data_IF_207729836930
#
_entry.id   IF_207729836930
#
_cell.length_a   1.000
_cell.length_b   1.000
_cell.length_c   1.000
_cell.angle_alpha   90.00
_cell.angle_beta   90.00
_cell.angle_gamma   90.00
#
_symmetry.space_group_name_H-M   'P 1'
#
loop_
_entity.id
_entity.type
_entity.pdbx_description
1 polymer ?
#
# COMPACT_ATOMS: atom_id res chain seq x y z
N UNK A 1 -39.97 -33.49 -3.64
CA UNK A 1 -41.33 -32.92 -4.08
C UNK A 1 -40.80 -31.98 -5.24
N UNK A 2 -41.46 -32.40 -6.71
CA UNK A 2 -40.70 -31.91 -8.50
C UNK A 2 -41.81 -31.25 -8.49
N UNK A 3 -42.30 -30.10 -8.78
CA UNK A 3 -43.50 -29.23 -9.37
C UNK A 3 -42.40 -28.18 -9.70
N UNK A 4 -42.90 -26.73 -10.46
CA UNK A 4 -44.70 -27.30 -11.92
C UNK A 4 -43.88 -26.26 -13.43
N UNK A 5 -44.00 -27.05 -14.18
CA UNK A 5 -45.02 -27.11 -15.49
C UNK A 5 -44.61 -25.05 -16.36
N UNK A 6 -43.98 -25.41 -17.42
CA UNK A 6 -44.44 -25.04 -18.45
C UNK A 6 -44.76 -23.03 -18.79
N UNK A 7 -43.43 -22.76 -19.73
CA UNK A 7 -43.22 -21.97 -20.45
C UNK A 7 -44.71 -21.55 -21.45
N UNK A 8 -44.74 -19.99 -21.95
CA UNK A 8 -44.97 -19.88 -23.40
C UNK A 8 -44.55 -18.76 -23.87
N UNK A 9 -44.25 -18.92 -25.14
CA UNK A 9 -43.42 -18.08 -26.04
C UNK A 9 -44.07 -17.27 -26.92
N UNK A 10 -43.72 -15.61 -26.89
CA UNK A 10 -44.32 -14.86 -27.51
C UNK A 10 -43.00 -14.06 -28.66
N UNK A 11 -42.42 -14.80 -29.32
CA UNK A 11 -42.87 -13.59 -30.99
C UNK A 11 -42.05 -12.49 -30.80
N UNK A 12 -41.15 -12.42 -32.09
CA UNK A 12 -40.62 -11.46 -32.93
C UNK A 12 -42.04 -11.00 -34.11
N UNK A 13 -42.05 -9.62 -34.37
CA UNK A 13 -42.18 -8.77 -35.16
C UNK A 13 -41.77 -8.11 -35.37
N UNK A 14 -41.55 -7.54 -36.96
CA UNK A 14 -40.95 -5.92 -37.01
C UNK A 14 -41.63 -5.01 -37.61
N UNK A 15 -41.00 -3.80 -37.70
CA UNK A 15 -41.23 -3.01 -38.92
C UNK A 15 -42.01 -1.29 -38.36
N UNK A 16 -41.58 -0.54 -38.76
CA UNK A 16 -41.60 0.89 -39.54
C UNK A 16 -42.62 1.69 -39.31
N UNK A 17 -42.88 2.76 -38.59
CA UNK A 17 -43.31 4.16 -39.32
C UNK A 17 -43.45 5.41 -38.65
N UNK A 18 -42.62 6.21 -40.01
CA UNK A 18 -42.57 8.23 -39.63
C UNK A 18 -44.18 8.74 -39.49
N UNK A 19 -43.92 9.68 -38.74
CA UNK A 19 -44.74 10.70 -38.94
C UNK A 19 -44.15 12.28 -37.65
N UNK A 20 -44.43 13.13 -38.34
CA UNK A 20 -43.89 14.21 -37.21
C UNK A 20 -45.36 15.04 -36.77
N UNK A 21 -45.06 15.85 -35.32
CA UNK A 21 -45.91 16.51 -34.90
C UNK A 21 -46.01 17.11 -33.70
N UNK A 22 -45.82 18.51 -33.98
CA UNK A 22 -45.85 19.57 -32.97
C UNK A 22 -46.72 19.78 -31.90
N UNK A 23 -46.60 19.82 -30.36
CA UNK A 23 -47.40 20.88 -29.53
C UNK A 23 -46.33 21.36 -28.95
N UNK A 24 -46.29 22.98 -28.45
CA UNK A 24 -46.18 23.61 -26.84
C UNK A 24 -47.45 23.55 -26.39
N UNK A 25 -47.33 23.16 -24.92
CA UNK A 25 -47.75 24.01 -23.98
C UNK A 25 -47.22 23.90 -22.61
N UNK A 26 -47.73 24.44 -21.61
CA UNK A 26 -46.35 24.33 -20.21
C UNK A 26 -47.44 23.31 -19.39
N UNK A 27 -47.25 22.70 -18.04
CA UNK A 27 -47.58 22.28 -17.10
C UNK A 27 -46.56 21.72 -16.03
N UNK A 28 -46.20 22.00 -15.07
CA UNK A 28 -45.05 22.37 -13.83
C UNK A 28 -45.16 20.94 -12.94
N UNK A 29 -44.06 20.60 -12.52
CA UNK A 29 -43.55 19.84 -11.15
C UNK A 29 -42.21 19.59 -10.84
N UNK A 30 -41.45 20.21 -9.24
CA UNK A 30 -40.13 20.19 -10.18
C UNK A 30 -39.77 18.32 -9.31
N UNK A 31 -38.29 18.09 -9.85
CA UNK A 31 -37.16 17.85 -9.17
C UNK A 31 -36.14 17.79 -10.03
N UNK A 32 -34.86 17.74 -9.08
CA UNK A 32 -33.85 18.45 -10.16
C UNK A 32 -32.55 17.41 -10.45
N UNK A 33 -32.43 16.95 -11.12
CA UNK A 33 -31.14 16.09 -12.51
C UNK A 33 -31.17 16.91 -13.55
N UNK A 34 -29.60 17.46 -13.85
CA UNK A 34 -28.81 17.86 -14.94
C UNK A 34 -28.22 16.58 -15.39
N UNK A 35 -28.97 15.80 -15.99
CA UNK A 35 -28.16 14.51 -16.76
C UNK A 35 -27.13 15.46 -17.64
N UNK A 36 -25.72 15.23 -17.27
CA UNK A 36 -24.99 16.18 -18.30
C UNK A 36 -24.67 14.69 -19.98
N UNK A 37 -24.87 15.88 -20.89
CA UNK A 37 -24.85 15.66 -22.18
C UNK A 37 -23.28 15.20 -22.56
N UNK A 38 -23.23 14.15 -23.16
CA UNK A 38 -21.85 13.44 -23.91
C UNK A 38 -21.53 14.40 -24.97
N UNK A 39 -20.76 15.30 -24.85
CA UNK A 39 -19.61 15.80 -26.49
C UNK A 39 -18.50 14.77 -26.26
N UNK A 40 -19.44 14.40 -27.97
CA UNK A 40 -18.06 13.37 -28.67
C UNK A 40 -16.70 14.72 -28.97
N UNK A 41 -15.92 14.74 -28.87
CA UNK A 41 -14.32 15.54 -29.01
C UNK A 41 -13.48 15.61 -28.86
N UNK A 42 -12.63 14.85 -29.46
CA UNK A 42 -11.26 14.44 -28.57
C UNK A 42 -10.62 13.42 -28.00
N UNK A 43 -9.84 12.72 -28.68
CA UNK A 43 -9.05 11.61 -28.60
C UNK A 43 -8.74 11.39 -27.05
N UNK A 44 -7.93 10.06 -26.66
CA UNK A 44 -7.30 9.72 -25.06
C UNK A 44 -8.21 8.93 -24.85
N UNK A 45 -7.76 7.30 -24.62
CA UNK A 45 -8.48 6.58 -23.87
C UNK A 45 -7.37 6.67 -22.57
N UNK A 46 -7.95 6.48 -21.09
CA UNK A 46 -7.42 5.96 -20.11
C UNK A 46 -8.61 4.56 -19.79
N UNK A 47 -7.89 3.72 -19.62
CA UNK A 47 -6.80 2.79 -19.10
C UNK A 47 -6.50 3.67 -17.97
N UNK A 48 -7.58 3.58 -16.87
CA UNK A 48 -6.92 3.69 -15.34
C UNK A 48 -7.50 2.66 -14.72
N UNK A 49 -7.96 1.16 -14.87
CA UNK A 49 -8.17 0.49 -13.52
C UNK A 49 -7.00 0.65 -12.20
N UNK A 50 -7.36 1.74 -12.18
CA UNK A 50 -6.81 2.35 -10.86
C UNK A 50 -7.63 1.58 -9.90
N UNK A 51 -7.49 -0.17 -9.37
CA UNK A 51 -7.94 -0.24 -7.90
C UNK A 51 -7.51 0.25 -7.32
N UNK A 52 -8.31 1.13 -5.97
CA UNK A 52 -6.93 1.62 -4.80
C UNK A 52 -6.47 0.79 -3.94
N UNK A 53 -4.98 0.71 -4.39
CA UNK A 53 -4.28 -0.43 -3.52
C UNK A 53 -4.18 0.75 -2.40
N UNK A 54 -4.89 -0.33 -1.34
CA UNK A 54 -4.95 0.80 -0.09
C UNK A 54 -3.40 0.37 0.59
N UNK A 55 -2.12 0.07 0.04
CA UNK A 55 -1.19 0.19 0.47
C UNK A 55 -0.74 1.47 0.04
N UNK A 56 -1.03 2.29 -1.14
CA UNK A 56 -0.63 3.54 -1.42
C UNK A 56 -1.12 4.56 -0.56
N UNK A 57 -2.55 4.34 -0.45
CA UNK A 57 -3.30 5.47 0.86
C UNK A 57 -2.22 5.09 2.19
N UNK A 58 -2.16 4.21 2.65
CA UNK A 58 -1.23 3.74 3.91
C UNK A 58 -0.62 4.60 3.84
N UNK A 59 0.66 4.23 2.78
CA UNK A 59 1.76 4.86 2.75
C UNK A 59 1.75 6.77 2.46
N UNK A 60 0.71 7.37 1.87
CA UNK A 60 0.48 8.27 1.66
C UNK A 60 0.16 8.93 2.72
N UNK A 61 -0.77 8.40 3.81
CA UNK A 61 -0.72 8.96 5.30
C UNK A 61 0.33 8.87 6.10
N UNK A 62 0.80 7.96 6.13
CA UNK A 62 2.72 8.10 6.75
C UNK A 62 3.26 9.60 6.06
N UNK A 63 3.68 9.38 4.82
CA UNK A 63 4.14 10.64 4.33
C UNK A 63 3.76 11.72 4.98
N UNK A 64 2.41 12.28 5.07
CA UNK A 64 2.01 13.04 5.70
C UNK A 64 2.37 13.27 6.96
N UNK A 65 1.82 12.31 7.96
CA UNK A 65 1.92 12.50 9.36
C UNK A 65 3.78 12.52 9.44
N UNK A 66 4.52 12.19 8.69
CA UNK A 66 5.64 12.43 8.25
C UNK A 66 6.22 14.15 8.76
N UNK A 67 5.54 14.67 7.37
CA UNK A 67 5.86 16.10 7.59
C UNK A 67 4.92 17.09 8.35
N UNK A 68 4.00 16.73 8.56
CA UNK A 68 3.56 17.36 9.65
C UNK A 68 3.96 17.38 11.20
N UNK A 69 5.03 16.40 11.31
CA UNK A 69 5.91 16.24 12.09
C UNK A 69 7.35 17.09 12.15
N UNK A 70 7.17 17.77 10.67
CA UNK A 70 8.40 18.31 9.88
C UNK A 70 9.55 17.45 9.34
N UNK A 71 8.95 16.48 9.32
CA UNK A 71 10.13 15.47 8.55
C UNK A 71 10.06 15.56 6.56
N UNK A 72 10.50 16.16 6.30
CA UNK A 72 10.40 16.24 4.61
C UNK A 72 10.39 14.60 4.29
N UNK A 73 9.48 13.88 3.52
CA UNK A 73 9.45 13.32 2.99
C UNK A 73 8.80 12.93 1.58
N UNK A 74 9.10 12.54 0.46
CA UNK A 74 8.21 12.32 -0.34
C UNK A 74 7.12 11.02 -0.87
N UNK A 75 5.98 11.29 -0.94
CA UNK A 75 5.13 10.39 -1.31
C UNK A 75 5.34 9.27 -1.97
N UNK A 76 4.92 8.24 -1.65
CA UNK A 76 5.10 6.95 -1.98
C UNK A 76 5.18 6.60 -3.70
N UNK A 77 5.58 5.58 -4.22
CA UNK A 77 6.03 5.33 -5.39
C UNK A 77 4.41 4.54 -5.55
N UNK A 78 3.45 4.60 -6.46
CA UNK A 78 2.50 3.51 -7.08
C UNK A 78 2.03 2.70 -6.50
N UNK A 79 2.99 1.33 -5.92
CA UNK A 79 3.59 0.40 -5.44
C UNK A 79 3.28 0.28 -3.96
N UNK A 80 3.50 1.39 -3.57
CA UNK A 80 3.70 1.36 -1.62
C UNK A 80 4.40 2.01 -1.47
N UNK A 81 5.64 1.63 -1.85
CA UNK A 81 7.43 1.73 -1.48
C UNK A 81 7.94 3.66 -1.18
N UNK A 82 8.58 3.46 -0.46
CA UNK A 82 9.79 4.84 -0.10
C UNK A 82 10.51 4.83 -0.80
N UNK A 83 11.08 5.74 -1.49
CA UNK A 83 12.82 5.47 -2.44
C UNK A 83 13.60 5.13 -1.32
N UNK A 84 14.13 4.48 -1.03
CA UNK A 84 15.68 3.65 -0.81
C UNK A 84 16.73 4.28 -1.89
N UNK A 85 16.57 5.95 -2.56
CA UNK A 85 17.45 5.78 -3.19
C UNK A 85 18.02 6.95 -2.59
N UNK A 86 17.52 7.31 -1.10
CA UNK A 86 17.76 8.59 -0.68
C UNK A 86 18.04 10.24 -1.27
N UNK A 87 17.41 10.27 -2.25
CA UNK A 87 17.11 11.71 -2.86
C UNK A 87 16.11 12.64 -2.11
N UNK A 88 15.72 12.41 -0.94
CA UNK A 88 15.37 12.97 0.81
C UNK A 88 16.55 12.79 1.30
N UNK A 89 16.68 14.54 1.93
CA UNK A 89 18.58 14.40 2.72
C UNK A 89 17.79 14.00 4.41
N UNK A 90 16.94 13.18 4.45
CA UNK A 90 16.51 12.62 5.63
C UNK A 90 17.62 11.91 6.43
N UNK A 91 18.50 12.77 7.55
CA UNK A 91 18.84 12.13 8.77
C UNK A 91 17.95 11.27 10.05
N UNK A 92 18.00 9.71 9.90
CA UNK A 92 17.02 8.98 10.28
C UNK A 92 17.61 8.69 11.70
N UNK A 93 18.77 8.96 11.73
CA UNK A 93 19.79 9.51 12.95
C UNK A 93 18.96 10.02 13.94
N UNK A 94 18.52 11.51 14.04
CA UNK A 94 17.91 12.37 13.86
C UNK A 94 16.56 12.03 15.50
N UNK A 95 17.09 12.46 16.16
CA UNK A 95 15.56 11.85 17.27
C UNK A 95 14.33 12.34 16.82
N UNK A 96 14.23 13.82 15.95
CA UNK A 96 13.36 14.22 15.60
C UNK A 96 12.44 13.24 14.85
N UNK A 97 13.54 12.90 13.92
CA UNK A 97 13.13 11.59 12.55
C UNK A 97 11.97 10.42 13.45
N UNK A 98 13.07 9.51 14.33
CA UNK A 98 12.87 9.24 15.42
C UNK A 98 11.67 9.00 16.15
N UNK A 99 11.02 10.35 16.76
CA UNK A 99 9.82 10.66 17.28
C UNK A 99 8.75 10.57 16.21
N UNK A 100 8.74 10.98 15.06
CA UNK A 100 7.86 10.85 14.06
C UNK A 100 7.49 9.71 13.62
N UNK A 101 8.82 8.75 13.07
CA UNK A 101 8.35 7.16 13.07
C UNK A 101 7.60 6.54 13.85
N UNK A 102 7.84 7.06 15.26
CA UNK A 102 7.31 6.27 15.82
C UNK A 102 5.65 6.53 16.26
N UNK A 103 5.34 8.01 16.03
CA UNK A 103 3.94 8.40 16.13
C UNK A 103 3.21 8.18 14.46
N UNK A 104 4.27 7.62 13.39
CA UNK A 104 3.40 7.72 12.31
C UNK A 104 3.28 6.39 11.93
N UNK A 105 4.39 5.45 12.23
CA UNK A 105 4.32 4.14 11.90
C UNK A 105 3.00 2.99 11.99
N UNK A 106 2.10 3.18 12.27
CA UNK A 106 0.56 2.41 12.79
C UNK A 106 -0.01 3.08 11.44
N UNK A 107 0.01 3.84 10.50
CA UNK A 107 -0.45 3.99 9.20
C UNK A 107 0.35 3.57 8.42
N UNK A 108 1.14 2.58 8.48
CA UNK A 108 2.04 1.65 7.32
C UNK A 108 1.20 0.63 7.18
N UNK A 109 0.97 -0.45 5.86
CA UNK A 109 0.11 -1.77 6.25
C UNK A 109 0.68 -2.91 7.20
N UNK A 110 -0.73 -3.61 7.54
CA UNK A 110 -0.28 -4.08 8.80
C UNK A 110 0.96 -4.85 8.88
N UNK A 111 1.21 -5.75 7.71
CA UNK A 111 2.43 -6.79 6.98
C UNK A 111 3.57 -5.93 7.17
N UNK A 112 3.89 -4.54 6.95
CA UNK A 112 5.43 -4.08 7.22
C UNK A 112 6.19 -3.90 8.25
N UNK A 113 7.68 -4.43 7.94
CA UNK A 113 8.80 -4.69 9.36
C UNK A 113 8.46 -3.74 10.16
N UNK A 114 8.03 -2.95 10.23
CA UNK A 114 7.76 -1.76 11.78
C UNK A 114 6.62 -1.99 12.53
N UNK A 115 5.59 -2.29 11.57
CA UNK A 115 4.17 -2.32 12.19
C UNK A 115 3.86 -3.94 12.76
N UNK A 116 4.47 -4.85 12.43
CA UNK A 116 3.74 -6.16 12.65
C UNK A 116 4.80 -6.86 13.64
N UNK A 117 3.94 -7.55 14.39
CA UNK A 117 4.46 -8.29 15.73
C UNK A 117 5.08 -9.75 15.75
N UNK A 118 6.79 -9.72 15.76
CA UNK A 118 7.06 -11.17 15.41
C UNK A 118 7.09 -11.70 16.48
N UNK A 119 7.33 -13.62 16.24
CA UNK A 119 6.75 -14.17 17.59
C UNK A 119 8.15 -15.03 17.62
N UNK A 120 8.43 -15.53 19.20
CA UNK A 120 9.95 -15.38 19.40
C UNK A 120 11.37 -16.50 18.82
N UNK A 121 10.19 -17.41 17.93
CA UNK A 121 11.65 -17.84 17.01
C UNK A 121 11.64 -16.78 15.77
N UNK A 122 10.75 -15.60 15.33
CA UNK A 122 11.36 -14.99 14.09
C UNK A 122 11.97 -13.69 14.86
N UNK A 123 12.10 -13.44 16.19
CA UNK A 123 12.67 -12.67 17.24
C UNK A 123 14.22 -12.96 17.27
N UNK A 124 14.03 -14.73 17.63
CA UNK A 124 15.64 -15.39 17.08
C UNK A 124 16.21 -15.04 16.00
N UNK A 125 15.09 -15.90 14.68
CA UNK A 125 15.87 -15.50 13.56
C UNK A 125 16.21 -13.96 13.35
N UNK A 126 16.01 -13.23 14.06
CA UNK A 126 16.30 -11.60 13.48
C UNK A 126 17.51 -11.50 14.10
N UNK A 127 17.27 -11.80 15.35
CA UNK A 127 19.02 -11.45 16.26
C UNK A 127 20.43 -13.17 15.90
N UNK A 128 19.83 -13.43 14.96
CA UNK A 128 20.87 -14.73 14.08
C UNK A 128 21.27 -13.96 12.52
N UNK A 129 20.08 -13.13 12.57
CA UNK A 129 20.43 -12.27 10.72
C UNK A 129 21.47 -11.41 10.84
N UNK A 130 21.92 -10.79 12.36
CA UNK A 130 22.22 -9.37 12.68
C UNK A 130 23.52 -9.91 13.69
N UNK A 131 23.70 -11.36 14.08
CA UNK A 131 24.52 -11.71 14.37
C UNK A 131 25.91 -12.39 12.67
N UNK A 132 25.15 -12.61 12.05
CA UNK A 132 25.26 -12.59 10.51
C UNK A 132 26.04 -11.53 9.62
N UNK A 133 25.63 -10.58 10.42
CA UNK A 133 25.60 -9.67 9.54
C UNK A 133 27.13 -9.02 10.04
N UNK A 134 26.90 -9.37 11.36
CA UNK A 134 28.45 -8.73 12.31
C UNK A 134 29.68 -9.53 11.87
N UNK A 135 29.35 -10.68 11.23
CA UNK A 135 30.51 -11.68 11.28
C UNK A 135 31.24 -11.67 9.56
N UNK A 136 29.98 -11.21 9.07
CA UNK A 136 30.10 -10.32 7.98
C UNK A 136 30.96 -8.88 7.50
N UNK A 137 31.46 -8.43 8.62
CA UNK A 137 32.03 -6.42 9.27
C UNK A 137 30.50 -5.81 8.76
N UNK A 138 29.35 -6.00 8.87
CA UNK A 138 28.52 -4.79 8.66
C UNK A 138 28.51 -4.48 10.24
N UNK A 139 28.48 -3.72 10.99
CA UNK A 139 28.48 -3.80 12.45
C UNK A 139 27.08 -3.08 12.65
N UNK A 140 25.81 -3.71 13.22
CA UNK A 140 24.88 -3.49 13.75
C UNK A 140 24.26 -3.90 15.05
N UNK A 141 23.63 -3.06 15.71
CA UNK A 141 23.14 -3.08 17.04
C UNK A 141 21.85 -4.60 17.38
N UNK A 142 21.91 -5.23 18.03
CA UNK A 142 20.83 -6.07 18.07
C UNK A 142 19.59 -5.40 18.49
N UNK A 143 18.84 -5.12 17.63
CA UNK A 143 17.09 -4.99 17.36
C UNK A 143 16.56 -5.39 18.81
N UNK A 144 15.76 -4.51 19.73
CA UNK A 144 14.89 -4.74 20.44
C UNK A 144 13.53 -4.83 20.25
N UNK A 145 12.42 -5.78 20.68
CA UNK A 145 11.68 -6.55 20.65
C UNK A 145 10.39 -5.68 22.16
N UNK A 146 9.32 -5.18 21.94
CA UNK A 146 8.75 -5.08 22.62
C UNK A 146 7.74 -6.17 23.74
N UNK A 147 6.67 -5.59 24.75
CA UNK A 147 6.13 -6.70 25.24
C UNK A 147 4.96 -7.59 24.20
N UNK A 148 5.10 -7.03 23.34
CA UNK A 148 3.96 -7.94 22.23
C UNK A 148 4.91 -8.09 20.68
N UNK A 149 5.96 -8.25 20.45
CA UNK A 149 7.09 -8.53 19.80
C UNK A 149 6.83 -7.63 18.51
N UNK A 150 6.88 -6.35 19.22
CA UNK A 150 7.09 -5.35 17.78
C UNK A 150 8.25 -5.12 18.37
N UNK A 151 8.98 -4.21 16.97
CA UNK A 151 10.15 -3.64 16.93
C UNK A 151 10.21 -2.40 17.35
N UNK A 152 11.52 -2.13 18.17
CA UNK A 152 11.63 -0.76 18.85
C UNK A 152 12.82 -0.02 18.31
N UNK A 153 11.99 1.04 17.81
CA UNK A 153 13.31 1.61 16.54
C UNK A 153 14.26 2.67 17.70
N UNK A 154 15.21 1.62 18.04
CA UNK A 154 16.23 2.08 18.62
C UNK A 154 17.51 3.09 17.93
N UNK A 155 17.89 2.64 16.55
CA UNK A 155 18.35 2.95 15.21
C UNK A 155 17.64 2.73 14.11
N UNK A 156 16.84 3.82 13.52
CA UNK A 156 16.16 2.85 12.12
C UNK A 156 17.15 3.19 10.83
N UNK A 157 18.51 3.63 11.12
CA UNK A 157 19.58 4.15 10.53
C UNK A 157 20.45 3.01 10.52
N UNK A 158 20.85 2.33 11.46
CA UNK A 158 21.55 0.83 11.60
C UNK A 158 21.95 -0.02 10.22
N UNK A 159 20.67 0.11 9.45
CA UNK A 159 21.13 -0.99 8.27
C UNK A 159 21.15 -0.02 7.32
N UNK A 160 21.68 0.23 6.34
CA UNK A 160 21.58 0.71 4.96
C UNK A 160 21.39 -0.34 3.62
N UNK A 161 20.25 -0.63 3.84
CA UNK A 161 20.38 -1.69 2.57
C UNK A 161 20.61 -1.42 0.84
N UNK A 162 20.63 -0.16 0.69
CA UNK A 162 21.54 0.41 -0.53
C UNK A 162 23.28 0.14 -0.77
N UNK A 163 23.56 0.51 0.71
CA UNK A 163 25.06 -0.19 1.10
C UNK A 163 25.60 -1.07 -0.14
N UNK A 164 26.56 -0.83 -0.69
CA UNK A 164 27.11 -3.30 -1.49
C UNK A 164 27.71 -3.63 -0.27
N UNK A 165 28.64 -3.04 0.67
CA UNK A 165 28.74 -4.50 1.47
C UNK A 165 27.21 -5.14 2.43
N UNK A 166 26.29 -4.16 2.56
CA UNK A 166 25.09 -4.66 3.62
C UNK A 166 24.46 -5.73 2.41
N UNK A 167 24.56 -5.32 1.35
CA UNK A 167 23.96 -6.11 0.40
C UNK A 167 24.54 -7.77 -0.05
N UNK A 168 25.80 -7.60 0.35
CA UNK A 168 26.62 -8.82 -0.07
C UNK A 168 26.69 -9.87 0.81
N UNK A 169 26.60 -8.68 2.28
CA UNK A 169 26.18 -9.69 3.55
C UNK A 169 24.96 -10.55 3.97
N UNK A 170 24.04 -9.66 3.23
CA UNK A 170 22.47 -9.78 3.12
C UNK A 170 22.33 -11.06 2.51
N UNK A 171 22.93 -11.35 1.27
CA UNK A 171 23.00 -12.14 0.36
C UNK A 171 23.69 -14.33 1.00
N UNK A 172 25.07 -13.56 1.42
CA UNK A 172 25.46 -14.70 2.36
C UNK A 172 24.69 -15.24 3.49
N UNK A 173 24.06 -14.21 4.63
CA UNK A 173 23.10 -14.62 5.57
C UNK A 173 21.52 -14.94 5.38
N UNK A 174 21.28 -15.08 3.51
CA UNK A 174 19.92 -15.40 3.38
C UNK A 174 18.94 -16.58 4.12
N UNK A 175 19.72 -17.74 4.60
CA UNK A 175 18.84 -18.67 5.37
C UNK A 175 18.55 -18.21 6.84
N UNK A 176 18.96 -17.03 7.37
CA UNK A 176 18.49 -16.37 8.73
C UNK A 176 17.75 -15.39 7.89
N UNK A 177 17.03 -15.14 7.02
CA UNK A 177 16.05 -14.00 6.69
C UNK A 177 14.83 -14.93 5.99
N UNK A 178 15.27 -16.01 5.10
CA UNK A 178 14.05 -17.06 5.23
C UNK A 178 13.51 -17.31 6.44
N UNK A 179 13.82 -17.66 7.56
CA UNK A 179 13.43 -17.74 9.19
C UNK A 179 12.76 -16.99 9.56
N UNK A 180 12.85 -15.71 9.08
CA UNK A 180 11.95 -14.38 9.42
C UNK A 180 10.75 -14.37 9.13
N UNK A 181 10.61 -14.69 7.51
CA UNK A 181 9.46 -14.69 6.59
C UNK A 181 8.74 -15.27 7.25
N UNK A 182 7.35 -15.42 7.49
CA UNK A 182 6.01 -16.13 7.94
C UNK A 182 5.33 -16.82 6.96
N UNK A 183 6.05 -18.13 7.86
CA UNK A 183 5.45 -19.22 7.34
C UNK A 183 6.89 -20.54 7.30
N UNK A 184 7.81 -20.40 7.30
CA UNK A 184 9.22 -21.23 7.02
C UNK A 184 9.23 -21.86 8.30
N UNK A 185 8.62 -22.43 9.21
CA UNK A 185 8.73 -23.28 10.24
C UNK A 185 8.81 -25.01 9.22
N UNK A 186 9.96 -25.09 9.19
CA UNK A 186 10.33 -26.72 8.97
C UNK A 186 9.98 -27.67 10.09
#
# INVERSE_FOLDING_TARGET
MTQIVRTRNIRLRAAIAVAAGVVLVAGCSSDSDPQVATISGGDTQPEASASPSSSSDGGLAFASCMRDNGIDVPDPDPDGGFDQRGEADIDVEDPKFRTALDDCRDLLPADNPLTRNFNSAQQSAILKLVSCLRKNGVDVPDPQFDANGKLVIDNPGALNPSDPKVREALQECRSEITAVAPGNSS
#
